data_IF_611193964183
#
_entry.id   IF_611193964183
#
_cell.length_a   1.000
_cell.length_b   1.000
_cell.length_c   1.000
_cell.angle_alpha   90.00
_cell.angle_beta   90.00
_cell.angle_gamma   90.00
#
_symmetry.space_group_name_H-M   'P 1'
#
loop_
_entity.id
_entity.type
_entity.pdbx_description
1 polymer ?
#
# COMPACT_ATOMS: atom_id res chain seq x y z
N UNK A 1 -11.13 -7.00 -3.32
CA UNK A 1 -9.59 -8.07 -3.43
C UNK A 1 -9.52 -7.89 -1.87
N UNK A 2 -8.72 -8.94 -1.11
CA UNK A 2 -8.64 -8.74 0.20
C UNK A 2 -7.62 -7.43 0.85
N UNK A 3 -8.16 -6.96 1.74
CA UNK A 3 -7.73 -5.34 2.52
C UNK A 3 -5.82 -5.31 2.12
N UNK A 4 -5.45 -6.99 2.55
CA UNK A 4 -4.15 -7.51 2.79
C UNK A 4 -3.26 -7.22 1.29
N UNK A 5 -4.23 -7.68 0.48
CA UNK A 5 -3.42 -7.63 -1.02
C UNK A 5 -3.54 -6.23 -1.27
N UNK A 6 -4.78 -5.49 -1.71
CA UNK A 6 -4.33 -3.51 -1.69
C UNK A 6 -3.01 -3.11 -0.70
N UNK A 7 -3.02 -3.49 0.10
CA UNK A 7 -1.90 -2.73 1.03
C UNK A 7 -0.07 -3.60 0.72
N UNK A 8 0.02 -4.52 0.18
CA UNK A 8 0.97 -5.07 -0.67
C UNK A 8 1.22 -4.52 -1.74
N UNK A 9 -0.54 -4.36 -2.65
CA UNK A 9 0.22 -3.58 -3.68
C UNK A 9 0.91 -2.37 -3.92
N UNK A 10 0.16 -1.61 -2.96
CA UNK A 10 -0.01 -0.39 -2.90
C UNK A 10 1.90 0.16 -2.36
N UNK A 11 1.95 -0.80 -1.04
CA UNK A 11 3.75 -0.74 -0.80
C UNK A 11 4.89 -1.17 -1.83
N UNK A 12 4.21 -1.83 -2.82
CA UNK A 12 5.02 -2.31 -3.76
C UNK A 12 4.69 -1.09 -4.84
N UNK A 13 3.74 -0.22 -5.72
CA UNK A 13 3.68 0.54 -6.12
C UNK A 13 4.31 1.56 -5.37
N UNK A 14 4.53 1.89 -4.44
CA UNK A 14 5.55 3.05 -3.20
C UNK A 14 6.69 3.04 -3.56
N UNK A 15 7.28 1.43 -3.43
CA UNK A 15 8.61 1.38 -3.48
C UNK A 15 9.42 1.53 -5.44
N UNK A 16 8.29 1.73 -5.97
CA UNK A 16 8.88 2.43 -7.46
C UNK A 16 8.69 3.62 -7.73
N UNK A 17 8.34 4.26 -6.85
CA UNK A 17 8.20 5.69 -6.53
C UNK A 17 6.93 6.10 -6.70
N UNK A 18 5.76 5.63 -7.11
CA UNK A 18 4.80 5.94 -7.77
C UNK A 18 3.97 7.05 -6.35
N UNK A 19 4.64 6.97 -5.37
CA UNK A 19 4.06 7.86 -4.18
C UNK A 19 4.23 9.29 -4.41
N UNK A 20 5.19 9.51 -4.82
CA UNK A 20 5.55 11.31 -5.16
C UNK A 20 5.28 11.49 -6.47
N UNK A 21 5.34 10.44 -7.71
CA UNK A 21 4.71 11.07 -8.98
C UNK A 21 4.29 10.09 -9.95
N UNK A 22 3.93 10.41 -11.07
CA UNK A 22 3.82 9.70 -11.95
C UNK A 22 4.61 8.91 -12.68
N UNK A 23 4.88 7.55 -12.33
CA UNK A 23 5.68 6.98 -13.14
C UNK A 23 5.47 5.58 -14.67
N UNK A 24 6.25 5.52 -15.02
CA UNK A 24 5.39 4.77 -16.14
C UNK A 24 5.53 3.62 -15.10
N UNK A 25 4.36 1.78 -15.81
CA UNK A 25 4.25 1.18 -15.34
C UNK A 25 4.05 0.20 -16.42
N UNK A 26 4.68 -0.22 -17.34
CA UNK A 26 4.88 -1.13 -18.78
C UNK A 26 3.86 -2.39 -17.98
N UNK A 27 2.74 -3.21 -18.20
CA UNK A 27 2.64 -4.54 -17.31
C UNK A 27 3.53 -5.56 -17.38
N UNK A 28 4.34 -5.72 -18.15
CA UNK A 28 5.40 -6.45 -18.09
C UNK A 28 6.24 -6.83 -17.22
N UNK A 29 6.80 -5.42 -17.14
CA UNK A 29 7.52 -4.92 -16.42
C UNK A 29 7.66 -5.14 -14.86
N UNK A 30 5.83 -4.71 -14.67
CA UNK A 30 5.09 -4.79 -13.58
C UNK A 30 4.56 -6.45 -12.94
N UNK A 31 4.72 -7.21 -14.05
CA UNK A 31 4.55 -8.59 -14.16
C UNK A 31 5.67 -9.26 -13.57
N UNK A 32 6.71 -8.95 -13.72
CA UNK A 32 7.80 -9.30 -13.80
C UNK A 32 8.35 -8.53 -12.05
N UNK A 33 8.51 -7.45 -11.58
CA UNK A 33 8.56 -7.03 -10.05
C UNK A 33 7.62 -7.80 -9.20
N UNK A 34 6.13 -8.15 -10.24
CA UNK A 34 5.19 -8.09 -8.72
C UNK A 34 5.13 -9.81 -8.63
N UNK A 35 6.18 -10.57 -9.68
CA UNK A 35 5.69 -12.21 -9.71
C UNK A 35 4.57 -12.91 -10.11
N UNK A 36 3.96 -11.97 -10.80
CA UNK A 36 2.33 -12.53 -11.39
C UNK A 36 2.19 -12.04 -13.12
N UNK A 37 1.30 -13.07 -13.28
CA UNK A 37 1.43 -13.25 -15.13
C UNK A 37 0.68 -11.30 -15.23
N UNK A 38 0.99 -10.87 -16.43
CA UNK A 38 0.50 -9.66 -17.64
C UNK A 38 -0.80 -9.38 -17.24
N UNK A 39 -1.88 -10.16 -17.17
CA UNK A 39 -3.38 -10.58 -17.20
C UNK A 39 -3.88 -9.95 -15.69
N UNK A 40 -2.55 -10.64 -14.91
CA UNK A 40 -2.82 -10.69 -13.16
C UNK A 40 -2.88 -9.11 -12.98
N UNK A 41 -1.43 -8.48 -14.00
CA UNK A 41 -1.68 -6.59 -13.11
C UNK A 41 -2.86 -6.13 -13.52
N UNK A 42 -2.81 -6.33 -15.04
CA UNK A 42 -4.11 -5.40 -15.32
C UNK A 42 -4.96 -5.23 -14.58
N UNK A 43 -5.53 -6.95 -14.14
CA UNK A 43 -6.76 -6.71 -13.11
C UNK A 43 -6.33 -6.08 -11.73
N UNK A 44 -5.20 -6.72 -11.12
CA UNK A 44 -4.83 -5.40 -9.82
C UNK A 44 -5.41 -4.19 -9.79
N UNK A 45 -4.48 -3.64 -11.31
CA UNK A 45 -4.18 -2.25 -11.31
C UNK A 45 -6.19 -1.68 -11.25
N UNK A 46 -6.80 -2.40 -12.59
CA UNK A 46 -8.26 -1.87 -12.42
C UNK A 46 -8.70 -1.87 -11.46
N UNK A 47 -8.62 -2.90 -10.33
CA UNK A 47 -9.32 -2.46 -9.20
C UNK A 47 -8.77 -1.75 -7.90
N UNK A 48 -7.65 -1.21 -7.69
CA UNK A 48 -6.69 -0.04 -7.43
C UNK A 48 -7.46 1.01 -8.09
N UNK A 49 -7.88 0.73 -9.23
CA UNK A 49 -8.50 2.47 -10.00
C UNK A 49 -9.54 2.35 -9.39
N UNK A 50 -10.61 1.57 -9.38
CA UNK A 50 -11.77 1.58 -9.49
C UNK A 50 -11.88 2.26 -7.89
N UNK A 51 -10.93 1.33 -7.17
CA UNK A 51 -11.15 1.73 -5.63
C UNK A 51 -10.69 3.21 -5.04
N UNK A 52 -10.13 3.89 -5.87
CA UNK A 52 -9.86 5.17 -5.70
C UNK A 52 -8.17 4.92 -5.15
N UNK A 53 -7.17 3.69 -4.82
CA UNK A 53 -6.03 3.57 -4.22
C UNK A 53 -4.82 4.38 -5.39
N UNK A 54 -5.31 3.96 -6.47
CA UNK A 54 -3.93 4.67 -7.63
C UNK A 54 -5.19 5.27 -8.76
N UNK A 55 -4.26 6.42 -9.22
CA UNK A 55 -5.05 6.84 -10.61
C UNK A 55 -3.34 6.39 -11.47
N UNK A 56 -4.77 5.89 -12.77
CA UNK A 56 -3.57 5.30 -13.89
C UNK A 56 -4.38 5.90 -15.29
N UNK A 57 -3.35 5.96 -16.38
CA UNK A 57 -3.66 6.68 -17.26
C UNK A 57 -2.68 6.02 -18.63
N UNK A 58 -2.83 6.06 -19.83
CA UNK A 58 -2.48 5.83 -21.23
C UNK A 58 -1.80 7.07 -21.76
N UNK A 59 -0.44 7.35 -21.57
CA UNK A 59 0.22 8.57 -22.51
C UNK A 59 0.92 7.67 -23.78
N UNK A 60 1.14 8.02 -24.33
CA UNK A 60 1.54 7.18 -25.97
C UNK A 60 1.49 5.76 -25.60
N UNK A 61 0.55 5.22 -25.70
CA UNK A 61 0.51 3.52 -25.19
C UNK A 61 0.80 3.06 -24.36
N UNK A 62 1.47 3.93 -23.51
CA UNK A 62 2.12 3.23 -22.25
C UNK A 62 1.84 3.62 -21.24
N UNK A 63 1.19 2.43 -20.06
CA UNK A 63 0.85 2.73 -18.58
C UNK A 63 1.52 3.58 -17.72
N UNK A 64 0.80 4.80 -17.47
CA UNK A 64 1.35 5.32 -16.27
C UNK A 64 0.57 5.31 -14.92
N UNK A 65 1.06 5.33 -13.72
CA UNK A 65 0.10 5.21 -12.63
C UNK A 65 0.81 6.07 -11.59
N UNK A 66 0.12 6.17 -10.25
CA UNK A 66 0.38 7.18 -9.33
C UNK A 66 -0.89 6.65 -8.28
N UNK A 67 0.05 6.56 -7.14
CA UNK A 67 -1.15 6.66 -5.89
C UNK A 67 -1.89 7.74 -5.52
N UNK A 68 -3.39 7.18 -5.03
CA UNK A 68 -4.11 8.95 -4.57
C UNK A 68 -3.31 9.24 -3.12
N UNK A 69 -3.98 9.92 -2.73
CA UNK A 69 -3.98 10.34 -1.66
C UNK A 69 -4.72 9.14 -0.61
N UNK A 70 -6.34 8.76 -1.29
CA UNK A 70 -6.51 7.60 -0.57
C UNK A 70 -5.56 6.63 -0.26
N UNK A 71 -4.75 6.47 -1.13
CA UNK A 71 -3.84 5.48 -1.40
C UNK A 71 -2.50 5.37 -0.39
N UNK A 72 -2.44 6.61 -0.30
CA UNK A 72 -0.93 6.99 0.77
C UNK A 72 -2.00 6.94 2.17
N UNK A 73 -2.73 7.55 2.20
CA UNK A 73 -3.34 7.16 3.54
C UNK A 73 -3.57 5.59 4.06
N UNK A 74 -3.83 4.56 2.92
CA UNK A 74 -3.74 3.40 3.62
C UNK A 74 -2.25 3.10 3.79
N UNK A 75 -1.71 3.31 3.02
CA UNK A 75 -0.48 2.76 3.36
C UNK A 75 0.11 3.25 4.75
N UNK A 76 -0.10 4.48 4.66
CA UNK A 76 0.16 5.48 6.47
C UNK A 76 -0.48 4.61 7.21
N UNK A 77 -1.80 3.97 7.53
CA UNK A 77 -2.82 3.58 8.74
C UNK A 77 -1.52 2.07 8.97
N UNK A 78 -1.46 1.26 7.54
CA UNK A 78 -0.97 -0.10 7.16
C UNK A 78 0.82 0.13 7.78
N UNK A 79 1.37 1.78 7.95
CA UNK A 79 2.60 1.38 8.27
C UNK A 79 2.46 1.59 10.27
N UNK A 80 1.55 2.32 10.85
CA UNK A 80 0.97 2.45 11.82
C UNK A 80 0.32 1.21 12.67
N UNK A 81 -0.35 0.11 11.96
CA UNK A 81 -0.62 -0.84 12.51
C UNK A 81 0.36 -1.74 12.73
N UNK A 82 1.33 -2.01 11.75
CA UNK A 82 2.42 -2.90 11.67
C UNK A 82 3.64 -2.60 12.84
N UNK A 83 4.01 -0.57 12.52
CA UNK A 83 4.66 -0.62 13.62
C UNK A 83 4.31 -0.71 15.31
N UNK A 84 3.12 -0.30 15.52
CA UNK A 84 2.18 -0.83 16.97
C UNK A 84 2.23 -2.24 17.65
N UNK A 85 2.59 -3.02 16.40
CA UNK A 85 2.46 -4.56 16.68
C UNK A 85 4.35 -5.41 16.96
N UNK A 86 5.07 -3.86 16.26
CA UNK A 86 6.48 -4.66 16.31
C UNK A 86 6.83 -4.03 17.87
N UNK A 87 6.22 -3.18 18.49
CA UNK A 87 6.78 -2.24 19.58
C UNK A 87 6.04 -2.95 21.24
N UNK A 88 4.82 -4.07 20.28
CA UNK A 88 4.14 -4.43 21.77
C UNK A 88 4.09 -6.05 20.92
N UNK A 89 4.94 -6.61 20.42
CA UNK A 89 4.88 -7.61 20.59
C UNK A 89 3.66 -9.16 21.48
N UNK A 90 3.07 -9.67 20.73
CA UNK A 90 2.02 -10.23 21.44
C UNK A 90 0.66 -9.94 22.34
N UNK A 91 0.49 -9.03 22.66
CA UNK A 91 -0.47 -7.89 23.21
C UNK A 91 -1.48 -7.66 22.57
N UNK A 92 -1.67 -8.53 22.10
CA UNK A 92 -3.29 -8.49 21.09
C UNK A 92 -4.55 -8.63 22.39
N UNK A 93 -4.12 -9.37 23.12
CA UNK A 93 -5.34 -10.28 23.61
C UNK A 93 -4.91 -9.64 25.67
N UNK A 94 -4.58 -8.94 25.75
CA UNK A 94 -3.49 -8.83 27.50
C UNK A 94 -3.83 -7.72 27.87
N UNK A 95 -4.29 -6.14 27.02
CA UNK A 95 -4.64 -5.27 27.80
C UNK A 95 -5.97 -4.34 27.45
N UNK A 96 -6.68 -4.06 28.50
CA UNK A 96 -7.74 -3.01 27.86
C UNK A 96 -7.39 -1.26 27.91
N UNK A 97 -6.07 -1.63 27.71
CA UNK A 97 -4.96 -0.23 28.02
C UNK A 97 -5.10 0.55 26.46
N UNK A 98 -4.92 1.94 26.76
CA UNK A 98 -5.33 2.31 25.09
C UNK A 98 -3.79 2.73 24.93
N UNK A 99 -3.69 2.77 23.49
CA UNK A 99 -2.44 3.53 22.95
C UNK A 99 -1.87 5.11 23.55
N UNK A 100 -2.76 5.59 23.99
CA UNK A 100 -2.23 6.72 24.65
C UNK A 100 -2.02 6.93 26.07
N UNK A 101 -2.08 5.58 26.89
CA UNK A 101 -1.55 5.00 27.81
C UNK A 101 -0.23 4.59 28.06
N UNK A 102 -0.46 3.82 27.19
CA UNK A 102 1.00 3.38 27.07
C UNK A 102 2.58 3.91 26.51
N UNK A 103 2.30 5.15 25.71
CA UNK A 103 3.18 6.29 24.84
C UNK A 103 3.54 7.44 26.54
N UNK A 104 2.61 7.49 27.34
CA UNK A 104 2.39 8.39 28.27
C UNK A 104 3.76 7.41 29.41
N UNK A 105 3.75 6.28 29.58
CA UNK A 105 4.85 5.30 30.38
C UNK A 105 5.54 5.15 29.90
N UNK A 106 6.12 5.19 28.79
CA UNK A 106 7.53 4.82 28.17
C UNK A 106 8.30 5.95 27.44
N UNK A 107 7.34 7.51 27.40
CA UNK A 107 8.23 8.22 26.83
C UNK A 107 8.49 9.45 28.09
N UNK A 108 10.10 9.61 27.87
CA UNK A 108 10.38 10.67 29.36
C UNK A 108 10.58 12.16 28.24
#
# INVERSE_FOLDING_TARGET
MNIRLIRSYLLDLYKLGAGEKMIKAPTTELANFLGVSQQSVSRILNKLHTQDYIYKELRNRVLWIRITEKGLMEIEDYIKYVMTYMLIPGDLYSRDMSLRDWVKEHTI
#
